data_IF_346049798493
#
_entry.id   IF_346049798493
#
_cell.length_a   1.000
_cell.length_b   1.000
_cell.length_c   1.000
_cell.angle_alpha   90.00
_cell.angle_beta   90.00
_cell.angle_gamma   90.00
#
_symmetry.space_group_name_H-M   'P 1'
#
loop_
_entity.id
_entity.type
_entity.pdbx_description
1 polymer ?
#
# COMPACT_ATOMS: atom_id res chain seq x y z
N UNK A 1 -11.62 -13.77 -1.53
CA UNK A 1 -10.86 -12.97 0.15
C UNK A 1 -11.70 -12.97 1.32
N UNK A 2 -12.10 -13.60 1.87
CA UNK A 2 -12.97 -13.27 3.25
C UNK A 2 -12.37 -12.73 4.18
N UNK A 3 -12.00 -11.39 4.30
CA UNK A 3 -11.74 -10.61 5.39
C UNK A 3 -12.31 -10.96 7.08
N UNK A 4 -11.20 -11.53 7.68
CA UNK A 4 -11.85 -11.88 9.38
C UNK A 4 -12.49 -10.71 9.96
N UNK A 5 -13.86 -10.99 10.93
CA UNK A 5 -13.83 -10.18 11.59
C UNK A 5 -12.79 -9.44 12.84
N UNK A 6 -12.51 -8.30 12.77
CA UNK A 6 -11.51 -7.82 13.16
C UNK A 6 -10.55 -6.98 12.72
N UNK A 7 -10.82 -7.60 10.88
CA UNK A 7 -9.65 -6.71 9.98
C UNK A 7 -10.48 -5.21 10.12
N UNK A 8 -9.75 -4.01 9.85
CA UNK A 8 -9.88 -2.71 9.84
C UNK A 8 -8.30 -1.87 8.80
N UNK A 9 -8.77 -1.76 7.39
CA UNK A 9 -7.80 -1.49 6.69
C UNK A 9 -8.23 0.08 5.99
N UNK A 10 -7.45 0.94 6.52
CA UNK A 10 -7.89 2.32 5.74
C UNK A 10 -6.55 2.40 4.35
N UNK A 11 -7.39 2.67 3.45
CA UNK A 11 -6.54 2.93 1.87
C UNK A 11 -6.79 4.52 1.57
N UNK A 12 -5.64 5.28 1.60
CA UNK A 12 -5.40 6.46 1.32
C UNK A 12 -4.44 6.75 -0.02
N UNK A 13 -5.19 8.02 -0.56
CA UNK A 13 -5.39 7.87 -2.17
C UNK A 13 -4.09 9.72 -2.12
N UNK A 14 -3.08 9.41 -2.22
CA UNK A 14 -2.09 10.43 -1.81
C UNK A 14 -1.55 11.09 -3.12
N UNK A 15 -0.67 12.19 -3.11
CA UNK A 15 0.10 12.37 -4.58
C UNK A 15 1.42 12.10 -4.35
N UNK A 16 2.48 12.83 -5.24
CA UNK A 16 3.64 11.83 -5.05
C UNK A 16 4.30 12.89 -4.01
N UNK A 17 4.13 14.19 -3.62
CA UNK A 17 4.75 15.35 -2.32
C UNK A 17 4.64 14.50 -1.59
N UNK A 18 3.27 13.72 -0.96
CA UNK A 18 2.61 13.54 0.39
C UNK A 18 3.36 12.29 0.69
N UNK A 19 3.35 11.06 -0.58
CA UNK A 19 4.32 9.86 -0.76
C UNK A 19 5.73 9.69 -0.31
N UNK A 20 5.84 11.02 -1.09
CA UNK A 20 7.46 11.26 -0.43
C UNK A 20 7.64 11.98 0.93
N UNK A 21 6.90 12.66 1.23
CA UNK A 21 6.89 12.86 3.02
C UNK A 21 6.83 11.57 3.81
N UNK A 22 6.00 10.51 3.68
CA UNK A 22 5.43 9.53 4.46
C UNK A 22 6.85 8.51 4.29
N UNK A 23 6.51 8.44 3.06
CA UNK A 23 8.58 7.23 2.33
C UNK A 23 9.25 7.69 3.41
N UNK A 24 9.61 9.03 3.54
CA UNK A 24 10.54 9.29 4.59
C UNK A 24 10.92 9.23 6.01
N UNK A 25 9.55 10.15 6.20
CA UNK A 25 9.88 9.99 8.09
C UNK A 25 9.26 8.08 8.60
N UNK A 26 8.69 7.20 7.83
CA UNK A 26 8.22 6.39 8.19
C UNK A 26 8.95 5.31 7.48
N UNK A 27 9.90 5.22 6.72
CA UNK A 27 10.70 4.22 5.84
C UNK A 27 12.15 4.36 5.17
N UNK A 28 12.08 5.86 5.52
CA UNK A 28 13.48 6.22 4.84
C UNK A 28 13.77 6.38 3.20
N UNK A 29 12.79 6.13 2.69
CA UNK A 29 12.96 5.77 1.55
C UNK A 29 12.76 7.53 1.12
N UNK A 30 13.73 8.24 0.22
CA UNK A 30 13.93 9.49 0.00
C UNK A 30 13.06 9.81 -1.55
N UNK A 31 12.87 9.01 -2.19
CA UNK A 31 12.05 9.77 -3.43
C UNK A 31 10.55 8.53 -3.53
N UNK A 32 9.30 9.28 -3.99
CA UNK A 32 8.21 8.37 -4.08
C UNK A 32 7.78 7.32 -4.64
N UNK A 33 7.54 6.43 -4.04
CA UNK A 33 6.75 5.02 -4.42
C UNK A 33 5.67 4.84 -4.82
N UNK A 34 4.78 4.28 -5.85
CA UNK A 34 3.76 3.78 -6.03
C UNK A 34 2.91 3.44 -4.59
N UNK A 35 3.37 2.56 -4.26
CA UNK A 35 2.95 2.19 -2.76
C UNK A 35 3.48 1.91 -1.54
N UNK A 36 2.62 2.32 -0.35
CA UNK A 36 3.54 1.81 1.37
C UNK A 36 2.25 1.18 1.88
N UNK A 37 2.74 0.23 2.27
CA UNK A 37 1.97 -0.59 3.63
C UNK A 37 2.50 -0.28 4.74
N UNK A 38 1.43 0.11 6.05
CA UNK A 38 1.99 -0.35 6.90
C UNK A 38 1.18 -1.31 8.00
N UNK A 39 1.36 -2.08 8.33
CA UNK A 39 1.17 -3.65 9.13
C UNK A 39 0.85 -2.92 10.50
N UNK A 40 -0.21 -2.30 10.86
CA UNK A 40 -0.25 -2.80 12.63
C UNK A 40 -0.46 -3.69 13.26
N UNK A 41 -1.15 -5.10 12.85
CA UNK A 41 -1.46 -6.31 13.28
C UNK A 41 -0.30 -7.08 14.02
N UNK A 42 1.27 -6.51 13.34
CA UNK A 42 2.21 -6.89 13.90
C UNK A 42 2.48 -5.94 15.94
N UNK A 43 1.79 -5.30 16.15
CA UNK A 43 1.89 -4.87 17.03
C UNK A 43 0.83 -5.58 18.70
N UNK A 44 1.40 -5.05 19.55
CA UNK A 44 0.60 -5.56 21.02
C UNK A 44 -0.88 -6.09 20.72
N UNK A 45 -1.74 -6.78 21.41
CA UNK A 45 -3.35 -6.81 21.03
C UNK A 45 -3.69 -7.31 19.61
N UNK A 46 -3.11 -8.02 18.88
CA UNK A 46 -3.52 -8.09 17.79
C UNK A 46 -3.68 -9.81 17.86
N UNK A 47 -4.46 -10.59 17.29
CA UNK A 47 -4.68 -12.32 16.88
C UNK A 47 -3.95 -12.73 16.00
N UNK A 48 -3.46 -13.93 15.98
CA UNK A 48 -2.97 -14.20 14.66
C UNK A 48 -4.07 -14.45 13.58
N UNK A 49 -4.28 -13.60 12.07
CA UNK A 49 -4.50 -13.01 11.30
C UNK A 49 -5.78 -12.25 11.15
N UNK A 50 -5.24 -11.44 12.17
CA UNK A 50 -5.98 -9.96 12.28
C UNK A 50 -5.46 -9.43 11.27
N UNK A 51 -6.17 -8.20 10.46
CA UNK A 51 -5.78 -7.33 9.66
C UNK A 51 -5.89 -6.08 9.92
N UNK A 52 -4.96 -4.77 10.37
CA UNK A 52 -4.94 -3.60 10.75
C UNK A 52 -3.92 -3.56 10.30
N UNK A 53 -4.11 -1.93 9.72
CA UNK A 53 -3.02 -0.79 8.41
C UNK A 53 -3.45 0.01 8.01
N UNK A 54 -2.94 0.17 7.02
CA UNK A 54 -3.18 1.36 6.18
C UNK A 54 -2.51 1.22 4.98
N UNK A 55 -2.73 1.38 3.76
CA UNK A 55 -2.02 1.00 2.74
C UNK A 55 -2.36 2.59 1.92
N UNK A 56 -1.19 3.02 1.35
CA UNK A 56 -1.28 4.26 0.79
C UNK A 56 -0.91 4.63 -0.42
N UNK A 57 -1.84 4.55 -1.43
CA UNK A 57 -1.36 4.87 -2.96
C UNK A 57 -1.17 6.03 -3.52
N UNK A 58 -0.26 6.13 -4.30
CA UNK A 58 0.45 7.63 -5.04
C UNK A 58 -0.70 7.36 -6.23
N UNK A 59 -1.36 8.56 -6.00
CA UNK A 59 -2.51 8.81 -7.69
C UNK A 59 -1.26 8.72 -8.60
N UNK A 60 -0.14 9.79 -8.93
CA UNK A 60 0.60 10.73 -9.39
C UNK A 60 1.35 9.39 -10.19
N UNK A 61 2.07 8.56 -9.53
CA UNK A 61 2.41 7.26 -9.99
C UNK A 61 1.93 6.45 -10.24
N UNK A 62 0.22 5.95 -10.39
CA UNK A 62 -0.71 4.91 -10.55
C UNK A 62 -1.35 5.72 -12.54
N UNK A 63 -0.94 7.08 -12.42
CA UNK A 63 -1.30 7.66 -13.69
C UNK A 63 -0.11 7.47 -14.84
N UNK A 64 0.87 7.56 -14.22
CA UNK A 64 2.14 7.10 -14.85
C UNK A 64 2.53 5.86 -15.48
N UNK A 65 2.21 4.98 -14.73
CA UNK A 65 2.03 3.67 -14.83
C UNK A 65 1.07 3.14 -15.64
N UNK A 66 -0.21 3.33 -15.31
CA UNK A 66 -1.55 3.24 -16.10
C UNK A 66 -1.22 3.35 -17.96
N UNK A 67 -0.83 5.00 -17.86
CA UNK A 67 -0.16 5.64 -19.19
C UNK A 67 0.92 4.30 -19.73
N UNK A 68 2.01 3.72 -19.04
CA UNK A 68 2.60 3.04 -19.54
C UNK A 68 2.58 1.45 -20.21
N UNK A 69 1.48 1.28 -19.20
CA UNK A 69 0.98 -0.40 -19.37
C UNK A 69 0.03 -0.54 -20.74
N UNK A 70 -0.84 1.07 -20.88
CA UNK A 70 -1.82 0.86 -21.83
C UNK A 70 -3.06 0.52 -20.91
N UNK A 71 -3.56 0.79 -19.88
CA UNK A 71 -4.90 0.80 -19.00
C UNK A 71 -5.34 1.57 -18.46
N UNK A 72 -6.63 1.98 -17.63
CA UNK A 72 -7.14 2.93 -16.92
C UNK A 72 -6.12 3.10 -15.49
N UNK A 73 -6.57 3.94 -14.80
CA UNK A 73 -5.50 5.06 -13.60
C UNK A 73 -6.84 3.97 -12.72
N UNK A 74 -8.29 4.03 -12.91
CA UNK A 74 -8.38 3.04 -11.99
C UNK A 74 -7.88 1.35 -12.00
N UNK A 75 -7.70 0.82 -12.62
CA UNK A 75 -7.34 -0.27 -13.16
C UNK A 75 -5.81 -0.50 -12.12
N UNK A 76 -4.92 0.78 -12.22
CA UNK A 76 -3.82 0.60 -12.02
C UNK A 76 -3.74 0.77 -10.20
N UNK A 77 -4.49 1.60 -9.85
CA UNK A 77 -5.13 2.13 -8.53
C UNK A 77 -5.49 0.54 -8.15
N UNK A 78 -6.51 -0.14 -8.63
CA UNK A 78 -7.04 -1.22 -8.07
C UNK A 78 -5.63 -2.53 -7.77
N UNK A 79 -4.94 -2.42 -8.97
CA UNK A 79 -3.85 -3.33 -8.83
C UNK A 79 -2.99 -2.67 -7.63
N UNK A 80 -2.70 -1.70 -7.44
CA UNK A 80 -1.60 -1.28 -6.20
C UNK A 80 -2.21 -1.12 -5.14
N UNK A 81 -3.64 -1.36 -5.01
CA UNK A 81 -4.78 -1.33 -3.22
C UNK A 81 -4.31 -3.40 -3.70
N UNK A 82 -4.27 -4.26 -4.32
CA UNK A 82 -4.18 -5.29 -4.01
C UNK A 82 -2.64 -5.98 -3.71
N UNK A 83 -1.82 -4.81 -4.34
CA UNK A 83 -0.72 -5.10 -4.09
C UNK A 83 -0.27 -4.69 -2.63
N UNK A 84 -0.93 -3.69 -2.19
CA UNK A 84 -0.50 -3.33 -0.57
C UNK A 84 -1.21 -4.84 0.27
N UNK A 85 -2.14 -5.01 -0.14
CA UNK A 85 -3.17 -6.02 0.65
C UNK A 85 -1.97 -7.14 0.82
N UNK A 86 -1.55 -7.63 -0.08
CA UNK A 86 -0.23 -8.91 -0.63
C UNK A 86 0.75 -8.55 0.70
N UNK A 87 1.18 -7.47 0.85
CA UNK A 87 2.12 -6.97 1.58
C UNK A 87 1.82 -6.79 3.29
N UNK A 88 0.28 -6.16 3.50
CA UNK A 88 -0.49 -6.95 4.61
C UNK A 88 -0.25 -7.91 4.80
N UNK A 89 -0.43 -8.68 4.46
CA UNK A 89 -0.56 -10.54 4.41
C UNK A 89 0.91 -10.95 5.13
N UNK A 90 1.86 -10.00 4.30
CA UNK A 90 3.26 -10.67 4.86
C UNK A 90 4.50 -11.24 3.46
N UNK A 91 3.22 -11.33 2.16
CA UNK A 91 3.82 -11.69 0.78
C UNK A 91 4.60 -10.51 0.35
N UNK A 92 5.85 -10.90 0.36
CA UNK A 92 6.72 -9.97 -0.25
C UNK A 92 7.05 -10.36 -1.66
N UNK A 93 7.01 -9.32 -2.22
CA UNK A 93 7.71 -10.31 -3.94
C UNK A 93 9.16 -9.65 -4.15
N UNK A 94 9.81 -10.29 -4.61
CA UNK A 94 11.37 -10.08 -4.72
C UNK A 94 11.28 -8.57 -5.36
N UNK A 95 12.12 -7.79 -4.44
CA UNK A 95 12.68 -6.55 -5.28
C UNK A 95 11.72 -5.25 -4.16
N UNK A 96 10.94 -5.75 -3.16
CA UNK A 96 10.24 -4.64 -2.50
C UNK A 96 11.38 -3.99 -1.27
N UNK A 97 12.56 -4.33 -1.21
CA UNK A 97 13.33 -3.76 -0.36
C UNK A 97 14.14 -2.69 -0.98
#
# INVERSE_FOLDING_TARGET
MLLKPGTSIQVNIIDDKEMLRIGKLYKGKDYPTDVLTFNYSKTEGWKPGDLYGEIYVNIDAAKRQAKEQGHSVEEEVAFLVQHGMMHMQGIHHKGDE
#
